data_IF_827197354967
#
_entry.id   IF_827197354967
#
_cell.length_a   1.000
_cell.length_b   1.000
_cell.length_c   1.000
_cell.angle_alpha   90.00
_cell.angle_beta   90.00
_cell.angle_gamma   90.00
#
_symmetry.space_group_name_H-M   'P 1'
#
loop_
_entity.id
_entity.type
_entity.pdbx_description
1 polymer ?
#
# COMPACT_ATOMS: atom_id res chain seq x y z
N UNK A 1 32.03 -55.62 38.75
CA UNK A 1 30.25 -54.94 38.96
C UNK A 1 30.90 -53.72 39.22
N UNK A 2 32.17 -52.87 39.05
CA UNK A 2 32.12 -51.58 39.69
C UNK A 2 32.28 -50.33 38.75
N UNK A 3 32.68 -50.68 37.64
CA UNK A 3 32.92 -50.09 36.34
C UNK A 3 31.41 -49.31 35.10
N UNK A 4 30.64 -50.27 35.24
CA UNK A 4 29.42 -50.08 34.49
C UNK A 4 28.63 -48.42 35.03
N UNK A 5 28.41 -48.29 35.87
CA UNK A 5 27.46 -47.46 36.50
C UNK A 5 28.07 -45.94 36.17
N UNK A 6 29.65 -45.97 36.75
CA UNK A 6 29.72 -44.23 36.56
C UNK A 6 29.90 -44.21 34.67
N UNK A 7 30.05 -45.32 33.64
CA UNK A 7 29.85 -44.77 31.97
C UNK A 7 28.15 -44.75 31.77
N UNK A 8 27.60 -45.16 32.16
CA UNK A 8 25.76 -45.19 32.07
C UNK A 8 25.29 -43.85 32.83
N UNK A 9 25.88 -43.21 33.96
CA UNK A 9 25.98 -42.15 34.25
C UNK A 9 26.58 -40.74 33.97
N UNK A 10 27.20 -40.91 32.86
CA UNK A 10 28.15 -39.81 31.84
C UNK A 10 27.46 -40.12 30.35
N UNK A 11 26.61 -41.15 30.42
CA UNK A 11 25.89 -41.11 29.01
C UNK A 11 24.96 -40.70 29.10
N UNK A 12 24.21 -40.96 30.35
CA UNK A 12 22.96 -40.41 30.97
C UNK A 12 22.88 -38.73 30.81
N UNK A 13 24.21 -38.06 31.51
CA UNK A 13 24.24 -36.67 31.70
C UNK A 13 24.67 -35.95 30.46
N UNK A 14 25.57 -36.38 29.42
CA UNK A 14 25.53 -35.95 28.24
C UNK A 14 24.53 -36.28 26.98
N UNK A 15 23.41 -36.86 27.35
CA UNK A 15 22.68 -37.05 26.49
C UNK A 15 21.17 -35.89 27.07
N UNK A 16 21.18 -35.97 28.36
CA UNK A 16 20.07 -34.77 29.07
C UNK A 16 21.09 -33.51 29.06
N UNK A 17 22.06 -33.08 28.66
CA UNK A 17 23.53 -32.11 28.22
C UNK A 17 22.88 -31.51 27.09
N UNK A 18 22.94 -32.49 26.14
CA UNK A 18 22.66 -32.04 24.63
C UNK A 18 21.41 -32.27 24.11
N UNK A 19 20.34 -32.88 25.01
CA UNK A 19 18.66 -31.92 24.60
C UNK A 19 18.70 -30.93 25.24
N UNK A 20 19.08 -30.74 26.75
CA UNK A 20 18.69 -29.24 26.67
C UNK A 20 19.53 -28.01 26.41
N UNK A 21 20.89 -28.56 25.61
CA UNK A 21 21.39 -27.29 24.62
C UNK A 21 20.75 -27.34 23.23
N UNK A 22 19.91 -28.50 22.71
CA UNK A 22 19.39 -28.47 21.37
C UNK A 22 18.03 -27.82 21.89
N UNK A 23 17.46 -27.70 22.84
CA UNK A 23 16.52 -27.14 23.42
C UNK A 23 16.63 -25.32 23.15
N UNK A 24 17.56 -25.29 24.45
CA UNK A 24 17.92 -23.92 24.41
C UNK A 24 18.18 -23.51 23.08
N UNK A 25 19.02 -24.11 22.18
CA UNK A 25 19.61 -23.40 21.13
C UNK A 25 17.87 -23.43 20.15
N UNK A 26 17.29 -24.18 20.29
CA UNK A 26 16.02 -23.98 19.51
C UNK A 26 15.28 -23.07 20.16
N UNK A 27 15.30 -22.58 21.34
CA UNK A 27 14.67 -21.41 22.38
C UNK A 27 15.01 -19.95 21.70
N UNK A 28 16.57 -20.22 21.63
CA UNK A 28 17.00 -19.15 21.29
C UNK A 28 17.23 -18.85 19.90
N UNK A 29 16.83 -19.81 18.41
CA UNK A 29 16.17 -19.37 17.18
C UNK A 29 15.00 -18.56 17.71
N UNK A 30 14.10 -19.54 18.39
CA UNK A 30 12.65 -18.68 18.70
C UNK A 30 12.56 -17.46 19.53
N UNK A 31 13.69 -17.02 20.49
CA UNK A 31 14.35 -15.52 20.60
C UNK A 31 14.41 -14.58 19.73
N UNK A 32 15.43 -15.02 18.87
CA UNK A 32 16.15 -14.01 18.16
C UNK A 32 15.08 -13.68 16.99
N UNK A 33 14.47 -15.01 16.62
CA UNK A 33 12.98 -14.26 15.53
C UNK A 33 12.33 -13.21 15.86
N UNK A 34 12.24 -13.62 17.56
CA UNK A 34 11.58 -12.39 18.00
C UNK A 34 12.21 -10.73 18.64
N UNK A 35 13.04 -11.31 18.77
CA UNK A 35 14.37 -10.14 19.33
C UNK A 35 15.61 -9.34 18.09
N UNK A 36 15.09 -9.39 16.84
CA UNK A 36 15.17 -8.19 16.05
C UNK A 36 14.01 -7.64 15.92
N UNK A 37 14.07 -6.43 16.56
CA UNK A 37 13.08 -5.35 16.36
C UNK A 37 11.84 -5.11 15.73
N UNK A 38 10.74 -6.13 16.04
CA UNK A 38 9.37 -6.17 15.13
C UNK A 38 8.72 -4.25 15.30
N UNK A 39 9.33 -4.06 16.78
CA UNK A 39 8.77 -2.77 17.13
C UNK A 39 9.40 -1.21 16.68
N UNK A 40 10.87 -1.68 16.49
CA UNK A 40 11.48 -0.19 15.47
C UNK A 40 10.99 -0.27 14.03
N UNK A 41 10.60 -0.62 13.67
CA UNK A 41 9.71 -1.20 11.78
C UNK A 41 8.33 -0.85 11.95
N UNK A 42 7.46 -1.03 13.02
CA UNK A 42 5.88 -0.72 13.17
C UNK A 42 5.77 0.46 13.19
N UNK A 43 6.54 1.39 13.36
CA UNK A 43 6.16 2.40 13.46
C UNK A 43 6.61 3.48 12.18
N UNK A 44 7.40 2.95 11.38
CA UNK A 44 7.97 3.29 10.07
C UNK A 44 7.71 2.94 8.91
N UNK A 45 6.28 2.04 8.95
CA UNK A 45 5.90 1.41 7.55
C UNK A 45 4.53 2.37 7.18
N UNK A 46 4.70 2.71 6.34
CA UNK A 46 3.60 3.44 5.30
C UNK A 46 2.33 2.55 4.86
N UNK A 47 1.21 3.18 5.07
CA UNK A 47 0.07 2.38 4.33
C UNK A 47 -0.46 2.79 3.23
N UNK A 48 -0.47 2.54 1.69
CA UNK A 48 -1.39 3.08 0.75
C UNK A 48 -2.25 2.07 0.15
N UNK A 49 -2.98 2.13 0.64
CA UNK A 49 -4.25 1.30 0.82
C UNK A 49 -5.83 2.19 -0.07
N UNK A 50 -5.60 1.84 -1.43
CA UNK A 50 -7.17 2.79 -2.61
C UNK A 50 -8.32 1.69 -1.65
N UNK A 51 -8.21 0.45 -0.66
CA UNK A 51 -9.18 -0.26 -0.56
C UNK A 51 -10.38 -0.13 0.63
N UNK A 52 -10.05 1.76 0.96
CA UNK A 52 -11.57 2.16 1.80
C UNK A 52 -12.52 2.73 0.96
N UNK A 53 -13.49 2.45 0.07
CA UNK A 53 -14.24 2.70 -0.45
C UNK A 53 -14.97 0.86 0.58
N UNK A 54 -15.43 1.35 1.42
CA UNK A 54 -17.03 1.25 1.62
C UNK A 54 -17.38 -0.05 1.92
N UNK A 55 -18.08 -0.52 2.95
CA UNK A 55 -19.12 -1.36 2.92
C UNK A 55 -20.59 -0.52 2.65
N UNK A 56 -20.75 -0.86 1.58
CA UNK A 56 -22.15 0.13 1.15
C UNK A 56 -22.54 -1.02 0.21
N UNK A 57 -23.33 -2.48 -0.14
CA UNK A 57 -23.93 -2.39 -1.49
C UNK A 57 -24.53 -1.41 -1.96
N UNK A 58 -24.60 -0.48 -3.26
CA UNK A 58 -25.49 0.57 -3.88
C UNK A 58 -24.11 1.69 -3.94
N UNK A 59 -23.55 1.84 -4.46
CA UNK A 59 -22.86 2.84 -5.33
C UNK A 59 -22.31 3.07 -6.71
N UNK A 60 -23.43 2.82 -7.89
CA UNK A 60 -22.71 3.15 -8.89
C UNK A 60 -21.95 4.60 -9.55
N UNK A 61 -20.51 4.43 -9.61
CA UNK A 61 -19.73 5.34 -9.57
C UNK A 61 -19.76 6.00 -10.92
N UNK A 62 -20.51 7.11 -11.10
CA UNK A 62 -20.74 8.06 -12.25
C UNK A 62 -19.20 8.67 -12.24
N UNK A 63 -18.07 8.22 -13.25
CA UNK A 63 -16.72 8.76 -13.48
C UNK A 63 -16.73 8.16 -15.00
N UNK A 64 -16.69 9.21 -15.54
CA UNK A 64 -15.53 9.47 -16.87
C UNK A 64 -16.07 8.59 -18.18
N UNK A 65 -17.35 8.78 -18.87
CA UNK A 65 -17.77 8.88 -20.39
C UNK A 65 -17.55 10.12 -20.94
N UNK A 66 -16.34 10.56 -20.72
CA UNK A 66 -15.30 11.58 -21.49
C UNK A 66 -14.08 11.25 -22.10
N UNK A 67 -13.89 10.64 -22.92
CA UNK A 67 -12.66 10.48 -23.81
C UNK A 67 -12.05 12.12 -24.38
N UNK A 68 -11.26 12.58 -24.06
CA UNK A 68 -10.80 13.61 -24.72
C UNK A 68 -10.10 13.31 -25.92
N UNK A 69 -10.85 13.29 -26.74
CA UNK A 69 -10.31 13.15 -28.26
C UNK A 69 -9.40 14.54 -28.04
N UNK A 70 -7.74 14.32 -28.18
CA UNK A 70 -7.11 15.64 -28.69
C UNK A 70 -6.18 14.81 -30.25
N UNK A 71 -6.48 15.35 -31.33
CA UNK A 71 -5.55 14.64 -32.15
C UNK A 71 -4.26 15.04 -32.64
N UNK A 72 -3.60 14.31 -33.02
CA UNK A 72 -2.01 14.37 -33.28
C UNK A 72 -1.49 12.77 -33.37
N UNK A 73 -1.45 12.38 -34.60
CA UNK A 73 -0.70 11.25 -34.95
C UNK A 73 0.67 11.29 -34.49
N UNK A 74 0.95 10.38 -33.34
CA UNK A 74 2.52 10.29 -33.42
C UNK A 74 1.98 8.51 -32.91
N UNK A 75 2.46 7.73 -33.87
CA UNK A 75 2.28 6.42 -33.47
C UNK A 75 3.77 5.86 -32.47
N UNK A 76 3.43 6.45 -31.24
CA UNK A 76 4.09 4.99 -30.60
C UNK A 76 2.87 4.32 -29.51
N UNK A 77 3.04 3.42 -30.26
CA UNK A 77 1.88 2.37 -28.93
C UNK A 77 1.97 1.99 -28.08
N UNK A 78 2.15 2.66 -27.25
CA UNK A 78 1.66 2.33 -25.45
C UNK A 78 0.18 2.05 -26.23
N UNK A 79 0.21 0.73 -25.22
CA UNK A 79 -1.58 0.10 -25.03
C UNK A 79 -1.45 1.04 -24.01
N UNK A 80 -2.54 1.59 -24.14
CA UNK A 80 -3.65 2.58 -22.58
C UNK A 80 -4.05 1.31 -21.60
N UNK A 81 -3.56 1.73 -20.51
CA UNK A 81 -3.98 0.60 -19.58
C UNK A 81 -5.52 1.25 -19.59
N UNK A 82 -6.51 -0.27 -19.77
CA UNK A 82 -8.13 0.15 -19.65
C UNK A 82 -8.54 0.83 -18.22
N UNK A 83 -9.22 1.06 -18.41
CA UNK A 83 -10.24 1.82 -17.54
C UNK A 83 -10.56 0.54 -16.48
N UNK A 84 -10.88 0.87 -15.38
CA UNK A 84 -11.11 -0.27 -14.61
C UNK A 84 -12.04 -0.95 -14.65
N UNK A 85 -13.08 -0.12 -15.29
CA UNK A 85 -14.79 -0.84 -15.42
C UNK A 85 -14.40 -2.05 -16.79
N UNK A 86 -13.68 -1.71 -17.30
CA UNK A 86 -13.35 -2.92 -18.88
C UNK A 86 -13.06 -3.81 -18.08
N UNK A 87 -12.42 -4.31 -16.88
CA UNK A 87 -11.87 -5.15 -16.08
C UNK A 87 -13.38 -5.97 -15.39
N UNK A 88 -14.29 -5.60 -14.66
CA UNK A 88 -15.34 -6.09 -14.01
C UNK A 88 -16.63 -6.77 -15.05
N UNK A 89 -16.51 -5.89 -15.92
CA UNK A 89 -17.82 -6.39 -17.18
C UNK A 89 -17.51 -6.79 -18.23
N UNK A 90 -16.64 -7.62 -18.65
CA UNK A 90 -15.63 -7.85 -20.10
C UNK A 90 -16.21 -9.49 -19.87
N UNK A 91 -16.08 -10.07 -21.62
CA UNK A 91 -16.16 -11.42 -21.72
C UNK A 91 -14.62 -11.87 -21.25
N UNK A 92 -13.29 -10.91 -20.82
CA UNK A 92 -12.21 -11.85 -20.29
C UNK A 92 -11.89 -11.71 -19.18
N UNK A 93 -13.12 -11.29 -18.43
CA UNK A 93 -12.65 -11.26 -16.72
C UNK A 93 -12.33 -12.21 -16.04
N UNK A 94 -11.93 -12.22 -14.90
CA UNK A 94 -11.40 -13.37 -13.81
C UNK A 94 -10.08 -13.69 -14.67
N UNK A 95 -9.75 -14.86 -13.99
CA UNK A 95 -8.42 -15.69 -13.77
C UNK A 95 -8.10 -15.53 -15.20
N UNK A 96 -8.62 -15.71 -16.34
CA UNK A 96 -7.95 -15.46 -17.81
C UNK A 96 -7.71 -14.13 -18.26
N UNK A 97 -8.16 -13.29 -17.42
CA UNK A 97 -7.65 -11.96 -17.80
C UNK A 97 -6.22 -11.48 -17.00
N UNK A 98 -6.12 -11.68 -15.94
CA UNK A 98 -5.22 -12.14 -15.02
C UNK A 98 -3.73 -12.52 -15.47
N UNK A 99 -4.19 -14.41 -15.98
CA UNK A 99 -3.35 -14.78 -16.34
C UNK A 99 -2.62 -14.39 -17.87
N UNK A 100 -3.43 -13.76 -18.52
CA UNK A 100 -3.28 -13.01 -19.89
C UNK A 100 -2.06 -11.83 -19.83
N UNK A 101 -2.53 -10.95 -19.04
CA UNK A 101 -1.87 -10.06 -18.24
C UNK A 101 -0.27 -10.49 -18.14
N UNK A 102 -0.55 -11.55 -16.92
CA UNK A 102 0.72 -12.10 -16.81
C UNK A 102 1.91 -12.62 -17.87
N UNK A 103 1.22 -13.20 -19.25
CA UNK A 103 2.03 -13.84 -20.15
C UNK A 103 2.44 -12.75 -20.83
N UNK A 104 1.34 -12.28 -21.43
CA UNK A 104 1.31 -11.01 -22.76
C UNK A 104 2.15 -9.85 -22.36
N UNK A 105 1.49 -9.13 -21.15
CA UNK A 105 1.99 -7.27 -20.97
C UNK A 105 3.90 -7.33 -21.16
N UNK A 106 3.83 -6.44 -22.22
CA UNK A 106 5.58 -6.47 -22.64
C UNK A 106 5.93 -5.85 -20.89
N UNK A 107 5.68 -5.17 -20.80
CA UNK A 107 6.01 -4.17 -19.45
C UNK A 107 6.58 -5.27 -18.27
N UNK A 108 5.31 -5.67 -17.74
CA UNK A 108 5.32 -7.02 -16.97
C UNK A 108 6.29 -7.90 -16.72
N UNK A 109 6.42 -8.48 -18.03
CA UNK A 109 7.54 -9.41 -19.04
C UNK A 109 8.85 -8.76 -18.60
N UNK A 110 9.05 -7.93 -18.86
CA UNK A 110 10.54 -7.02 -19.11
C UNK A 110 10.89 -6.64 -17.45
N UNK A 111 9.83 -6.93 -15.96
CA UNK A 111 9.99 -6.90 -14.87
C UNK A 111 9.74 -7.72 -14.32
N UNK A 112 9.73 -9.37 -14.81
CA UNK A 112 9.82 -10.39 -14.03
C UNK A 112 10.68 -10.44 -13.30
N UNK A 113 10.49 -11.04 -11.83
CA UNK A 113 11.89 -11.33 -11.19
C UNK A 113 11.00 -12.34 -10.61
N UNK A 114 12.38 -13.76 -11.12
CA UNK A 114 11.97 -15.23 -10.66
C UNK A 114 11.75 -15.23 -9.03
N UNK A 115 10.46 -15.74 -8.88
CA UNK A 115 9.57 -15.72 -7.62
C UNK A 115 10.93 -16.22 -6.19
N UNK A 116 11.43 -17.03 -6.64
CA UNK A 116 13.06 -17.61 -6.03
C UNK A 116 13.77 -16.83 -5.16
N UNK A 117 13.93 -15.60 -6.34
CA UNK A 117 14.92 -14.65 -6.11
C UNK A 117 14.78 -13.54 -4.92
N UNK A 118 13.34 -13.53 -4.40
CA UNK A 118 13.27 -12.69 -3.57
C UNK A 118 12.50 -13.16 -1.83
N UNK A 119 13.56 -13.04 -1.19
CA UNK A 119 13.88 -13.56 -0.13
C UNK A 119 12.83 -12.07 0.97
N UNK A 120 11.69 -12.90 1.24
CA UNK A 120 10.70 -12.20 2.42
C UNK A 120 11.36 -11.98 3.95
N UNK A 121 11.84 -10.98 3.93
CA UNK A 121 12.21 -10.67 5.48
C UNK A 121 10.50 -10.22 6.74
N UNK A 122 11.19 -9.29 7.04
CA UNK A 122 9.98 -8.89 8.41
C UNK A 122 8.86 -8.09 7.73
N UNK A 123 7.24 -8.37 8.23
CA UNK A 123 5.88 -7.69 8.01
C UNK A 123 6.69 -5.91 8.32
N UNK A 124 6.04 -5.53 7.37
CA UNK A 124 6.06 -4.21 7.99
C UNK A 124 4.44 -3.32 7.91
N UNK A 125 3.60 -4.49 7.36
CA UNK A 125 2.28 -3.83 7.45
C UNK A 125 1.26 -4.80 7.05
N UNK A 126 0.20 -4.95 7.61
CA UNK A 126 -0.89 -5.62 7.26
C UNK A 126 -2.36 -4.80 7.12
N UNK A 127 -2.84 -4.86 5.70
CA UNK A 127 -4.06 -4.04 5.64
C UNK A 127 -5.17 -5.60 5.43
N UNK A 128 -6.59 -5.15 5.27
CA UNK A 128 -7.57 -6.23 5.16
C UNK A 128 -7.23 -7.34 4.16
N UNK A 129 -6.53 -7.06 2.89
CA UNK A 129 -6.09 -7.53 1.74
C UNK A 129 -5.17 -7.80 1.37
N UNK A 130 -3.93 -7.04 1.74
CA UNK A 130 -2.87 -7.16 1.25
C UNK A 130 -1.60 -7.01 2.65
N UNK A 131 -0.78 -7.82 2.52
CA UNK A 131 0.53 -7.52 3.33
C UNK A 131 2.03 -6.71 2.51
N UNK A 132 2.46 -6.31 3.05
CA UNK A 132 3.57 -5.32 3.01
C UNK A 132 4.53 -5.54 3.88
N UNK A 133 5.77 -6.28 3.40
CA UNK A 133 7.31 -6.92 3.43
C UNK A 133 8.53 -6.20 2.88
N UNK A 134 9.54 -6.52 4.25
CA UNK A 134 10.53 -5.77 3.43
C UNK A 134 11.24 -7.30 2.95
N UNK A 135 11.83 -6.76 2.17
CA UNK A 135 12.32 -8.10 1.26
C UNK A 135 13.79 -7.90 0.79
N UNK A 136 14.67 -8.89 -0.17
CA UNK A 136 16.14 -8.53 -0.21
C UNK A 136 16.09 -9.11 -1.72
N UNK A 137 16.43 -8.62 -2.79
CA UNK A 137 16.40 -9.04 -4.27
C UNK A 137 18.08 -8.22 -4.45
N UNK A 138 18.55 -9.51 -4.79
CA UNK A 138 20.09 -8.58 -6.06
C UNK A 138 21.10 -7.98 -4.80
N UNK A 139 20.45 -8.74 -3.08
CA UNK A 139 21.74 -8.03 -2.28
C UNK A 139 21.00 -6.37 -1.73
N UNK A 140 20.05 -6.08 -2.25
CA UNK A 140 19.36 -4.53 -2.22
C UNK A 140 18.21 -4.67 -1.50
N UNK A 141 17.73 -4.12 -0.54
CA UNK A 141 16.52 -4.02 0.44
C UNK A 141 15.47 -3.64 -0.26
N UNK A 142 14.78 -4.19 -0.33
CA UNK A 142 13.12 -4.07 -1.38
C UNK A 142 12.11 -4.37 -0.73
N UNK A 143 10.80 -3.58 -0.78
CA UNK A 143 9.39 -3.90 -0.19
C UNK A 143 8.36 -4.22 -0.99
N UNK A 144 8.20 -5.51 -0.43
CA UNK A 144 7.04 -6.41 -1.45
C UNK A 144 5.93 -6.18 -0.72
N UNK A 145 5.39 -6.07 -1.93
CA UNK A 145 3.07 -6.03 -1.57
C UNK A 145 2.61 -7.24 -2.38
N UNK A 146 1.70 -7.87 -1.61
CA UNK A 146 1.00 -8.74 -1.99
C UNK A 146 -0.26 -8.91 -1.44
N UNK A 147 -0.92 -9.75 -1.90
CA UNK A 147 -2.24 -10.44 -1.17
C UNK A 147 -2.14 -11.42 -0.08
N UNK A 148 -2.93 -10.90 0.80
CA UNK A 148 -3.11 -11.67 1.74
C UNK A 148 -3.33 -13.32 2.01
N UNK A 149 -3.10 -14.09 2.12
CA UNK A 149 -3.25 -15.84 1.51
C UNK A 149 -4.70 -15.97 1.62
N UNK A 150 -5.40 -15.52 2.84
CA UNK A 150 -6.93 -15.50 2.71
C UNK A 150 -7.36 -14.89 1.27
N UNK A 151 -7.09 -14.11 1.04
CA UNK A 151 -7.40 -13.01 -0.20
C UNK A 151 -7.45 -13.57 -1.57
N UNK A 152 -6.41 -14.50 -1.56
CA UNK A 152 -5.84 -14.76 -2.87
C UNK A 152 -7.11 -16.12 -3.69
N UNK A 153 -7.71 -15.94 -3.29
CA UNK A 153 -9.42 -16.98 -3.59
C UNK A 153 -10.05 -16.28 -4.04
N UNK A 154 -10.07 -15.28 -3.95
CA UNK A 154 -11.53 -13.80 -4.14
C UNK A 154 -10.37 -13.16 -5.59
N UNK A 155 -10.91 -13.42 -6.52
CA UNK A 155 -10.75 -13.02 -7.89
C UNK A 155 -10.93 -11.61 -8.02
N UNK A 156 -11.92 -10.26 -7.75
CA UNK A 156 -11.61 -9.25 -7.29
C UNK A 156 -10.65 -8.71 -6.87
N UNK A 157 -9.78 -9.55 -5.66
CA UNK A 157 -8.73 -9.00 -5.05
C UNK A 157 -7.62 -8.54 -5.97
N UNK A 158 -8.03 -10.23 -6.94
CA UNK A 158 -6.31 -10.06 -7.77
C UNK A 158 -6.38 -9.37 -8.84
N UNK A 159 -7.72 -9.35 -9.35
CA UNK A 159 -7.91 -8.35 -10.13
C UNK A 159 -7.15 -6.84 -10.23
N UNK A 160 -7.65 -6.66 -9.19
CA UNK A 160 -7.81 -5.08 -8.54
C UNK A 160 -6.30 -4.90 -8.42
N UNK A 161 -5.30 -6.04 -7.93
CA UNK A 161 -3.79 -5.88 -7.73
C UNK A 161 -3.15 -6.01 -8.83
N UNK A 162 -3.61 -6.88 -10.01
CA UNK A 162 -2.51 -6.80 -11.29
C UNK A 162 -2.85 -5.28 -12.21
N UNK A 163 -3.89 -4.86 -12.12
CA UNK A 163 -4.28 -3.75 -12.52
C UNK A 163 -3.82 -2.60 -11.69
N UNK A 164 -3.39 -2.44 -10.64
CA UNK A 164 -2.47 -1.43 -10.42
C UNK A 164 -1.29 -1.84 -10.47
N UNK A 165 -0.80 -3.03 -10.46
CA UNK A 165 0.58 -3.15 -10.83
C UNK A 165 1.11 -2.85 -12.15
N UNK A 166 -0.40 -2.81 -13.45
CA UNK A 166 -0.53 -2.61 -14.70
C UNK A 166 -0.27 -1.26 -14.77
N UNK A 167 -0.56 -0.52 -13.82
CA UNK A 167 -0.70 0.93 -13.82
C UNK A 167 0.87 1.55 -13.16
N UNK A 168 1.47 0.68 -12.03
CA UNK A 168 2.83 1.42 -12.19
C UNK A 168 3.70 0.81 -12.67
N UNK A 169 3.78 -0.59 -13.91
CA UNK A 169 4.51 -0.57 -14.92
C UNK A 169 4.54 -0.05 -16.06
N UNK A 170 3.98 1.23 -16.49
CA UNK A 170 3.92 2.38 -16.67
C UNK A 170 4.28 3.42 -16.25
N UNK A 171 4.93 3.51 -15.10
CA UNK A 171 5.28 5.11 -14.00
C UNK A 171 6.55 5.11 -13.82
N UNK A 172 7.21 5.93 -14.63
CA UNK A 172 8.94 6.18 -14.52
C UNK A 172 9.40 7.52 -14.28
N UNK A 173 9.51 7.88 -12.73
CA UNK A 173 10.19 9.13 -12.63
C UNK A 173 10.90 9.29 -11.00
N UNK A 174 11.69 10.23 -11.16
CA UNK A 174 12.45 10.31 -10.00
C UNK A 174 11.50 10.65 -8.61
N UNK A 175 10.46 11.26 -8.86
CA UNK A 175 9.61 11.02 -7.51
C UNK A 175 8.49 10.53 -6.70
N UNK A 176 8.83 9.17 -7.90
CA UNK A 176 7.87 8.13 -7.89
C UNK A 176 8.45 6.96 -7.79
N UNK A 177 7.82 5.95 -6.31
CA UNK A 177 8.46 4.74 -5.95
C UNK A 177 8.60 4.35 -6.89
N UNK A 178 9.77 3.65 -7.16
CA UNK A 178 10.21 2.92 -8.48
C UNK A 178 9.41 1.51 -8.19
N UNK A 179 8.80 1.13 -9.42
CA UNK A 179 8.69 -0.49 -9.32
C UNK A 179 9.89 -1.12 -10.14
N UNK A 180 10.69 -1.78 -9.45
CA UNK A 180 11.69 -2.94 -9.23
C UNK A 180 11.59 -4.24 -10.15
N UNK A 181 10.48 -4.45 -9.67
CA UNK A 181 10.22 -5.68 -11.13
C UNK A 181 8.18 -6.25 -9.95
N UNK A 182 7.79 -7.91 -10.86
CA UNK A 182 6.90 -8.00 -10.58
C UNK A 182 7.38 -9.65 -10.44
N UNK A 183 6.97 -10.11 -9.30
CA UNK A 183 7.22 -11.79 -9.19
C UNK A 183 5.58 -12.30 -9.36
N UNK A 184 5.80 -13.68 -9.47
CA UNK A 184 4.35 -14.66 -9.47
C UNK A 184 4.83 -16.10 -9.97
N UNK A 185 4.17 -16.66 -8.94
CA UNK A 185 4.20 -18.42 -8.86
C UNK A 185 3.14 -18.81 -9.16
N UNK A 186 1.81 -17.86 -9.51
CA UNK A 186 0.40 -18.56 -10.05
C UNK A 186 -0.60 -16.76 -10.20
N UNK A 187 -1.09 -17.71 -10.99
CA UNK A 187 -2.32 -16.43 -11.04
C UNK A 187 -2.54 -15.40 -9.79
N UNK A 188 -2.55 -15.98 -8.67
CA UNK A 188 -2.97 -15.46 -7.50
C UNK A 188 -2.18 -14.96 -6.36
N UNK A 189 -0.79 -15.60 -6.79
CA UNK A 189 0.29 -15.63 -5.96
C UNK A 189 1.54 -14.40 -6.70
N UNK A 190 1.18 -13.35 -6.37
CA UNK A 190 1.59 -12.18 -7.09
C UNK A 190 2.25 -11.29 -6.32
N UNK A 191 3.65 -10.95 -6.55
CA UNK A 191 4.37 -10.00 -5.25
C UNK A 191 4.82 -8.63 -6.25
N UNK A 192 4.01 -7.55 -5.83
CA UNK A 192 5.11 -5.94 -6.59
C UNK A 192 6.41 -5.77 -5.64
N UNK A 193 7.24 -5.68 -6.09
CA UNK A 193 8.31 -5.52 -5.44
C UNK A 193 8.91 -4.50 -5.70
N UNK A 194 9.49 -3.24 -4.69
CA UNK A 194 9.40 -1.57 -4.91
C UNK A 194 10.73 -1.60 -4.37
N UNK A 195 11.33 -0.77 -4.81
CA UNK A 195 12.56 0.05 -4.03
C UNK A 195 12.01 0.21 -2.71
N UNK A 196 12.98 0.18 -1.52
CA UNK A 196 12.77 0.85 0.14
C UNK A 196 13.18 1.95 0.41
N UNK A 197 12.54 2.91 1.05
CA UNK A 197 12.94 3.82 1.37
C UNK A 197 12.91 3.75 3.18
N UNK A 198 13.89 4.19 3.30
CA UNK A 198 14.53 3.58 4.95
C UNK A 198 13.71 5.03 5.87
N UNK A 199 13.71 6.31 5.43
CA UNK A 199 12.78 7.10 6.21
C UNK A 199 11.36 7.22 6.40
N UNK A 200 10.63 6.02 6.01
CA UNK A 200 9.53 5.58 6.38
C UNK A 200 8.28 6.94 5.16
N UNK A 201 7.24 7.34 6.11
CA UNK A 201 6.11 7.77 5.03
C UNK A 201 6.43 9.69 5.96
N UNK A 202 6.27 10.04 4.91
CA UNK A 202 5.21 11.74 5.05
C UNK A 202 4.33 11.68 6.34
N UNK A 203 3.42 10.65 6.30
CA UNK A 203 2.67 11.04 7.89
C UNK A 203 3.34 10.55 9.11
N UNK A 204 4.26 10.12 9.39
CA UNK A 204 5.19 9.30 10.21
C UNK A 204 5.95 10.74 10.58
N UNK A 205 6.50 11.18 9.54
CA UNK A 205 7.70 11.97 9.51
C UNK A 205 6.46 13.40 10.18
N UNK A 206 5.65 13.59 9.47
CA UNK A 206 4.79 14.93 10.19
C UNK A 206 4.42 14.85 11.35
N UNK A 207 3.60 13.48 12.03
CA UNK A 207 3.42 13.18 13.61
C UNK A 207 4.39 13.81 13.98
N UNK A 208 5.52 13.00 13.98
CA UNK A 208 7.50 13.25 14.55
C UNK A 208 7.85 14.58 14.93
N UNK A 209 7.60 15.31 13.33
CA UNK A 209 8.28 16.81 13.63
C UNK A 209 7.74 17.69 12.51
N UNK A 210 6.11 17.01 12.44
CA UNK A 210 5.76 18.65 12.20
C UNK A 210 5.50 19.84 12.94
N UNK A 211 6.30 20.10 14.11
CA UNK A 211 6.25 21.55 14.58
C UNK A 211 7.17 22.57 13.61
N UNK A 212 7.53 21.75 12.55
CA UNK A 212 8.27 22.82 11.91
C UNK A 212 7.20 23.28 10.55
N UNK A 213 6.26 22.78 10.13
CA UNK A 213 5.03 23.12 9.24
C UNK A 213 3.90 23.92 9.97
N UNK A 214 4.50 25.19 9.99
CA UNK A 214 3.67 26.16 10.77
C UNK A 214 2.16 26.55 10.40
N UNK A 215 1.89 26.33 9.62
CA UNK A 215 0.29 26.22 9.34
C UNK A 215 -0.69 25.12 9.11
N UNK A 216 0.27 23.87 10.09
CA UNK A 216 -0.83 22.95 9.50
C UNK A 216 -0.51 22.45 10.84
N UNK A 217 -0.47 22.51 12.15
CA UNK A 217 -0.95 21.70 13.25
C UNK A 217 -1.27 20.75 12.98
N UNK A 218 -0.72 19.13 12.71
CA UNK A 218 -1.06 18.39 11.94
C UNK A 218 -2.47 17.82 12.16
N UNK A 219 -3.59 18.50 11.71
CA UNK A 219 -4.65 18.34 12.58
C UNK A 219 -5.23 17.09 10.93
N UNK A 220 -6.09 16.43 11.74
CA UNK A 220 -7.27 16.13 10.32
C UNK A 220 -8.06 16.79 10.10
N UNK A 221 -8.44 16.27 8.84
CA UNK A 221 -9.84 16.94 8.23
C UNK A 221 -10.82 17.18 8.67
N UNK A 222 -11.60 17.92 9.47
CA UNK A 222 -12.56 17.89 10.15
C UNK A 222 -12.79 17.76 11.47
N UNK A 223 -10.89 17.61 11.92
CA UNK A 223 -10.87 17.56 13.31
C UNK A 223 -12.13 18.35 14.46
N UNK A 224 -12.44 19.49 13.92
CA UNK A 224 -13.41 20.76 14.60
C UNK A 224 -14.55 20.47 14.21
N UNK A 225 -14.88 19.50 13.57
CA UNK A 225 -16.27 19.01 13.07
C UNK A 225 -17.05 18.80 14.28
N UNK A 226 -18.19 19.62 14.95
CA UNK A 226 -18.72 19.22 16.30
C UNK A 226 -20.47 19.17 16.05
N UNK A 227 -21.57 18.79 16.39
CA UNK A 227 -22.70 18.73 16.38
C UNK A 227 -23.38 19.81 16.81
N UNK A 228 -24.61 19.90 16.79
CA UNK A 228 -25.37 21.41 17.25
C UNK A 228 -25.04 21.49 18.98
N UNK A 229 -25.08 20.23 19.40
CA UNK A 229 -24.91 19.79 20.49
C UNK A 229 -23.35 19.90 20.80
N UNK A 230 -22.57 20.50 20.32
CA UNK A 230 -21.15 20.96 20.76
C UNK A 230 -20.10 19.50 20.62
N UNK A 231 -21.08 18.02 20.64
CA UNK A 231 -20.42 16.95 20.56
C UNK A 231 -19.60 16.35 19.22
N UNK A 232 -18.36 15.88 18.88
CA UNK A 232 -17.23 15.22 18.06
C UNK A 232 -18.35 14.76 16.69
N UNK A 233 -18.29 15.10 15.72
CA UNK A 233 -18.86 14.40 14.86
C UNK A 233 -18.48 12.92 14.66
N UNK A 234 -19.30 12.02 14.33
CA UNK A 234 -18.88 10.51 14.04
C UNK A 234 -18.28 10.43 12.92
N UNK A 235 -17.38 9.49 12.25
CA UNK A 235 -17.36 9.60 10.34
C UNK A 235 -18.12 9.04 9.90
N UNK A 236 -19.10 8.62 10.09
CA UNK A 236 -20.58 8.65 9.29
C UNK A 236 -21.39 9.98 9.04
N UNK A 237 -21.42 10.49 10.35
CA UNK A 237 -22.13 12.21 10.07
C UNK A 237 -20.96 12.65 9.54
N UNK A 238 -19.80 13.09 9.29
CA UNK A 238 -18.34 13.40 8.77
C UNK A 238 -19.00 13.24 6.93
N UNK A 239 -19.28 12.27 6.91
CA UNK A 239 -19.20 11.37 5.50
C UNK A 239 -20.92 12.12 5.25
N UNK A 240 -22.23 12.07 5.55
CA UNK A 240 -23.69 12.55 5.37
C UNK A 240 -23.52 14.13 4.94
N UNK A 241 -22.78 15.03 5.73
CA UNK A 241 -22.97 16.49 5.78
C UNK A 241 -22.09 17.02 4.91
N UNK A 242 -20.62 16.22 4.42
CA UNK A 242 -20.05 16.03 3.39
C UNK A 242 -20.75 15.72 2.46
N UNK A 243 -21.85 14.95 2.03
CA UNK A 243 -22.29 14.39 1.21
C UNK A 243 -23.64 15.63 0.34
N UNK A 244 -23.57 15.74 2.07
CA UNK A 244 -25.22 16.87 1.92
C UNK A 244 -24.77 18.58 1.72
N UNK A 245 -23.06 18.64 1.49
CA UNK A 245 -22.95 19.84 1.16
C UNK A 245 -22.71 20.37 2.19
N UNK A 246 -23.42 20.25 3.50
CA UNK A 246 -23.21 21.23 4.55
C UNK A 246 -21.84 21.25 5.31
N UNK A 247 -20.93 20.20 5.63
CA UNK A 247 -20.03 20.15 6.00
C UNK A 247 -18.35 20.50 4.82
N UNK A 248 -17.25 21.55 5.23
CA UNK A 248 -16.32 21.34 4.46
C UNK A 248 -15.00 21.47 5.35
N UNK A 249 -14.18 20.70 5.05
CA UNK A 249 -12.71 21.79 5.82
C UNK A 249 -12.67 22.90 6.31
N UNK A 250 -12.31 23.21 7.44
CA UNK A 250 -11.41 24.49 7.83
C UNK A 250 -10.14 24.33 7.61
N UNK A 251 -9.78 25.77 7.08
CA UNK A 251 -8.74 26.08 7.60
C UNK A 251 -8.02 26.95 8.27
N UNK A 252 -7.08 26.87 8.96
CA UNK A 252 -6.38 27.30 9.80
C UNK A 252 -6.48 29.07 9.78
N UNK A 253 -6.38 30.27 10.51
CA UNK A 253 -6.06 31.77 10.25
C UNK A 253 -4.69 32.13 9.70
N UNK A 254 -4.14 31.37 10.10
CA UNK A 254 -2.18 31.04 9.36
C UNK A 254 -2.27 30.56 8.05
N UNK A 255 -3.14 29.78 7.73
CA UNK A 255 -2.65 29.23 6.42
C UNK A 255 -2.69 29.87 5.12
N UNK A 256 -1.55 29.96 4.37
CA UNK A 256 -1.77 31.04 3.10
C UNK A 256 -2.12 31.14 2.41
N UNK A 257 -3.05 32.15 1.45
CA UNK A 257 -3.85 32.97 0.95
C UNK A 257 -4.01 31.76 -0.37
N UNK A 258 -2.87 31.39 -1.35
CA UNK A 258 -2.96 30.37 -2.18
C UNK A 258 -3.62 29.02 -1.81
N UNK A 259 -3.08 28.85 -0.96
CA UNK A 259 -3.27 26.98 -0.29
C UNK A 259 -4.83 26.98 0.00
N UNK A 260 -5.41 27.96 0.87
CA UNK A 260 -6.71 28.28 1.12
C UNK A 260 -7.84 28.30 -0.10
N UNK A 261 -7.19 28.86 -1.61
CA UNK A 261 -8.15 29.30 -2.67
C UNK A 261 -7.82 27.72 -3.39
N UNK A 262 -6.52 27.03 -3.41
CA UNK A 262 -6.70 25.94 -4.34
C UNK A 262 -7.56 24.61 -2.75
N UNK A 263 -7.37 24.82 -1.69
CA UNK A 263 -8.19 23.66 -0.88
C UNK A 263 -9.85 24.37 -1.38
N UNK A 264 -10.40 25.41 -1.10
CA UNK A 264 -11.59 25.57 -1.31
C UNK A 264 -11.84 25.41 -2.62
N UNK A 265 -10.94 25.31 -3.54
CA UNK A 265 -11.49 24.71 -5.60
C UNK A 265 -11.44 23.26 -5.18
N UNK A 266 -10.19 22.31 -4.34
CA UNK A 266 -9.99 21.29 -4.44
C UNK A 266 -11.78 20.66 -3.61
N UNK A 267 -12.30 20.86 -2.43
CA UNK A 267 -13.50 21.16 -2.25
C UNK A 267 -14.76 21.43 -2.48
N UNK A 268 -14.97 21.41 -3.89
CA UNK A 268 -16.05 22.25 -4.63
C UNK A 268 -16.73 21.08 -4.44
N UNK A 269 -18.26 21.10 -3.98
CA UNK A 269 -19.18 20.12 -3.96
C UNK A 269 -19.36 19.35 -5.73
N UNK A 270 -20.15 20.26 -6.21
CA UNK A 270 -20.47 20.09 -7.78
C UNK A 270 -18.56 19.59 -8.37
N UNK A 271 -18.45 18.17 -9.01
CA UNK A 271 -17.36 17.74 -9.49
C UNK A 271 -17.06 18.53 -10.73
N UNK A 272 -17.62 19.00 -11.60
CA UNK A 272 -17.19 19.84 -12.83
C UNK A 272 -16.42 20.82 -12.56
N UNK A 273 -16.76 21.64 -10.83
CA UNK A 273 -16.17 22.99 -10.39
C UNK A 273 -14.60 22.94 -9.76
N UNK A 274 -14.33 21.58 -9.52
CA UNK A 274 -13.11 21.15 -9.43
C UNK A 274 -11.73 21.36 -10.05
N UNK A 275 -10.73 22.05 -9.68
CA UNK A 275 -9.40 22.59 -10.25
C UNK A 275 -9.14 21.03 -10.92
N UNK A 276 -8.51 21.14 -12.08
CA UNK A 276 -7.59 19.94 -12.78
C UNK A 276 -6.45 20.01 -11.83
N UNK A 277 -5.80 18.88 -12.27
CA UNK A 277 -4.33 18.90 -11.63
C UNK A 277 -3.28 20.00 -12.31
N UNK A 278 -3.47 19.98 -14.23
CA UNK A 278 -2.90 21.11 -14.70
C UNK A 278 -3.47 22.63 -14.05
N UNK A 279 -4.79 23.07 -13.50
CA UNK A 279 -4.64 24.00 -12.91
C UNK A 279 -4.67 24.38 -11.50
N UNK A 280 -4.31 23.07 -10.99
CA UNK A 280 -3.68 23.37 -9.07
C UNK A 280 -2.07 23.62 -9.22
N UNK A 281 -1.12 23.07 -10.22
CA UNK A 281 -0.02 22.88 -10.60
C UNK A 281 0.55 25.09 -10.81
N UNK A 282 -0.39 25.09 -12.28
CA UNK A 282 -0.61 26.78 -11.99
C UNK A 282 -0.87 27.97 -11.13
N UNK A 283 -1.74 27.42 -10.09
CA UNK A 283 -1.40 27.77 -8.70
C UNK A 283 -1.06 27.86 -7.67
N UNK A 284 -0.39 26.88 -7.92
CA UNK A 284 0.66 26.67 -7.03
C UNK A 284 2.74 27.05 -7.15
N UNK A 285 2.43 27.31 -8.84
CA UNK A 285 3.55 27.84 -9.30
C UNK A 285 3.37 29.59 -9.40
N UNK A 286 2.29 30.53 -9.25
CA UNK A 286 2.33 31.70 -9.46
C UNK A 286 1.85 32.10 -7.96
#
# INVERSE_FOLDING_TARGET
MGLLVPIVGVSVLLLLGGVCCCWMHRQWKKLGRKAEDADSYRDRTVMISFSHLGQSNEMRDIVSARAIQTGGEDTFSTRRVLPREAYELGSNSGPNYVWRLLQEDRNLARMRIPYKEIKLRAMLSKSQTREIRLGEYRNQQVVVKRLLKTKRSHIFHVQEFIYQIQIRSTLAHPNIVTLVGVAWSSVADIMLVMEHYPLGDLLTYLQNYGDYTSWERASAPFHDAVSPVGTKLKPIQILNEVMQGTLRPSFSPECPRRIRVIGVGCYQHDPDRRPTAAQLLRLLEA
#
